data_IF_309151146692
#
_entry.id   IF_309151146692
#
_cell.length_a   1.000
_cell.length_b   1.000
_cell.length_c   1.000
_cell.angle_alpha   90.00
_cell.angle_beta   90.00
_cell.angle_gamma   90.00
#
_symmetry.space_group_name_H-M   'P 1'
#
loop_
_entity.id
_entity.type
_entity.pdbx_description
1 polymer ?
#
# COMPACT_ATOMS: atom_id res chain seq x y z
N UNK A 1 7.39 4.67 12.90
CA UNK A 1 7.87 5.51 11.98
C UNK A 1 8.32 6.58 11.02
N UNK A 2 8.06 7.49 10.29
CA UNK A 2 7.36 8.79 10.12
C UNK A 2 7.15 8.00 8.43
N UNK A 3 6.09 8.38 7.80
CA UNK A 3 5.44 8.20 6.61
C UNK A 3 6.15 8.68 5.45
N UNK A 4 6.85 8.49 4.47
CA UNK A 4 7.30 8.75 3.43
C UNK A 4 6.38 8.74 2.16
N UNK A 5 5.67 9.93 1.73
CA UNK A 5 4.42 9.67 0.90
C UNK A 5 5.01 10.00 -0.45
N UNK A 6 4.61 8.69 -1.04
CA UNK A 6 5.15 8.40 -2.62
C UNK A 6 4.43 8.83 -3.82
N UNK A 7 4.80 8.79 -4.91
CA UNK A 7 4.01 8.51 -6.33
C UNK A 7 4.06 6.91 -7.06
N UNK A 8 3.50 6.68 -7.44
CA UNK A 8 3.21 5.56 -8.60
C UNK A 8 4.23 5.06 -9.29
N UNK A 9 5.36 6.20 -9.65
CA UNK A 9 6.14 5.66 -10.49
C UNK A 9 7.50 5.28 -9.24
N UNK A 10 7.36 5.69 -7.80
CA UNK A 10 7.89 5.19 -6.53
C UNK A 10 7.40 4.08 -6.34
N UNK A 11 6.13 4.20 -6.30
CA UNK A 11 5.48 2.62 -5.75
C UNK A 11 5.82 1.69 -6.71
N UNK A 12 6.25 1.57 -7.97
CA UNK A 12 6.25 0.81 -8.59
C UNK A 12 7.92 0.18 -7.80
N UNK A 13 8.86 1.04 -7.89
CA UNK A 13 10.52 0.86 -7.88
C UNK A 13 10.58 -0.20 -6.35
N UNK A 14 9.96 0.80 -5.40
CA UNK A 14 10.29 0.31 -4.00
C UNK A 14 9.56 -1.27 -4.09
N UNK A 15 8.68 -1.70 -4.55
CA UNK A 15 8.02 -3.10 -4.60
C UNK A 15 8.98 -3.65 -5.64
N UNK A 16 9.42 -3.60 -6.49
CA UNK A 16 10.73 -4.12 -7.02
C UNK A 16 11.64 -4.57 -6.52
N UNK A 17 12.02 -3.60 -5.56
CA UNK A 17 13.12 -3.86 -4.72
C UNK A 17 13.34 -4.31 -3.52
N UNK A 18 11.69 -4.49 -2.96
CA UNK A 18 11.22 -5.10 -1.88
C UNK A 18 11.18 -6.65 -2.46
N UNK A 19 10.70 -7.20 -3.67
CA UNK A 19 11.06 -8.47 -4.00
C UNK A 19 12.42 -9.02 -4.33
N UNK A 20 13.19 -8.42 -3.87
CA UNK A 20 14.52 -9.09 -4.20
C UNK A 20 14.84 -9.66 -2.92
N UNK A 21 14.32 -9.56 -1.85
CA UNK A 21 14.44 -9.56 -0.18
C UNK A 21 13.62 -10.55 0.17
N UNK A 22 12.57 -9.89 -0.56
CA UNK A 22 11.02 -11.07 0.57
C UNK A 22 10.30 -11.48 -0.44
N UNK A 23 9.96 -12.90 0.10
CA UNK A 23 9.12 -13.56 -1.01
C UNK A 23 7.87 -12.84 -1.03
N UNK A 24 6.66 -12.28 0.51
CA UNK A 24 5.73 -11.74 -0.04
C UNK A 24 5.80 -10.35 -0.01
N UNK A 25 5.27 -9.38 -0.96
CA UNK A 25 5.13 -7.95 -1.45
C UNK A 25 3.89 -7.71 -1.24
N UNK A 26 3.43 -6.58 -0.91
CA UNK A 26 1.82 -5.95 -1.29
C UNK A 26 1.67 -5.32 -0.15
N UNK A 27 0.21 -4.42 -0.47
CA UNK A 27 -0.05 -3.36 0.68
C UNK A 27 -0.90 -3.24 0.95
N UNK A 28 -1.21 -2.68 2.14
CA UNK A 28 -2.05 -3.30 2.88
C UNK A 28 -3.01 -1.64 2.52
N UNK A 29 -4.32 -1.66 2.32
CA UNK A 29 -5.75 -0.31 2.11
C UNK A 29 -6.16 -0.19 3.40
N UNK A 30 -5.62 1.33 4.09
CA UNK A 30 -6.72 1.30 5.32
C UNK A 30 -7.18 2.93 4.73
N UNK A 31 -8.88 3.04 5.35
CA UNK A 31 -9.49 4.23 5.61
C UNK A 31 -9.36 4.87 7.10
N UNK A 32 -8.97 5.70 7.10
CA UNK A 32 -9.01 6.74 8.51
C UNK A 32 -7.96 6.54 9.07
N UNK A 33 -6.79 6.57 8.23
CA UNK A 33 -4.94 5.92 9.51
C UNK A 33 -5.21 7.26 10.17
N UNK A 34 -4.67 7.41 11.53
CA UNK A 34 -4.62 8.92 12.15
C UNK A 34 -3.90 9.71 11.84
N UNK A 35 -2.73 9.37 11.07
CA UNK A 35 -1.90 10.15 10.32
C UNK A 35 -2.02 11.34 8.70
N UNK A 36 -2.92 9.83 8.43
CA UNK A 36 -3.81 10.87 6.92
C UNK A 36 -5.01 11.03 7.37
N UNK A 37 -5.66 11.92 8.38
CA UNK A 37 -6.99 12.07 8.47
C UNK A 37 -7.81 12.46 6.64
N UNK A 38 -9.05 11.70 6.75
CA UNK A 38 -10.01 11.65 5.34
C UNK A 38 -9.15 11.29 4.12
N UNK A 39 -8.22 10.72 4.79
CA UNK A 39 -7.27 9.68 3.23
C UNK A 39 -7.54 8.33 3.55
N UNK A 40 -7.83 8.05 2.11
CA UNK A 40 -7.04 6.37 1.90
C UNK A 40 -5.71 6.13 1.53
N UNK A 41 -5.06 4.87 2.53
CA UNK A 41 -3.66 5.16 2.70
C UNK A 41 -3.30 3.46 1.98
N UNK A 42 -2.05 3.85 1.29
CA UNK A 42 -2.01 2.00 0.63
C UNK A 42 -0.18 1.97 1.39
N UNK A 43 -0.25 1.16 2.28
CA UNK A 43 1.22 1.13 2.78
C UNK A 43 1.88 -0.29 2.39
N UNK A 44 3.11 -0.03 1.51
CA UNK A 44 3.91 -1.45 1.37
C UNK A 44 4.41 -2.22 2.69
N UNK A 45 3.69 -3.21 2.29
CA UNK A 45 3.92 -4.73 2.90
C UNK A 45 5.07 -5.21 2.71
N UNK A 46 6.09 -5.53 3.02
CA UNK A 46 7.39 -6.40 3.08
C UNK A 46 8.35 -7.17 4.27
N UNK A 47 7.32 -7.78 4.82
CA UNK A 47 8.26 -8.90 6.18
C UNK A 47 6.90 -8.00 7.47
N UNK A 48 7.36 -6.82 7.08
CA UNK A 48 6.56 -5.86 8.09
C UNK A 48 6.23 -4.47 7.09
N UNK A 49 5.62 -3.59 7.96
CA UNK A 49 5.00 -2.44 7.52
C UNK A 49 5.95 -1.54 7.15
N UNK A 50 6.40 -1.03 6.26
CA UNK A 50 7.04 -0.19 5.64
C UNK A 50 6.73 1.59 5.76
N UNK A 51 8.15 2.78 5.48
CA UNK A 51 7.26 3.89 5.83
C UNK A 51 6.92 4.31 4.56
N UNK A 52 6.71 3.65 3.49
CA UNK A 52 6.16 4.25 1.94
C UNK A 52 4.56 4.26 1.89
N UNK A 53 4.37 5.20 1.72
CA UNK A 53 2.82 5.61 1.76
C UNK A 53 2.06 6.18 -0.23
N UNK A 54 1.25 5.67 -0.36
CA UNK A 54 0.22 6.21 -1.46
C UNK A 54 -0.47 6.23 -0.64
N UNK A 55 -1.10 7.90 -1.31
CA UNK A 55 -2.42 8.73 -0.42
C UNK A 55 -3.64 8.31 -1.92
N UNK A 56 -4.88 8.28 -1.34
CA UNK A 56 -5.97 9.08 -2.39
C UNK A 56 -7.11 9.75 -1.71
N UNK A 57 -7.81 10.57 -2.22
CA UNK A 57 -9.20 10.96 -1.77
C UNK A 57 -9.93 9.89 -1.70
N UNK A 58 -9.70 8.90 -2.83
CA UNK A 58 -10.76 7.74 -2.91
C UNK A 58 -10.15 6.67 -3.13
N UNK A 59 -10.68 5.45 -2.32
CA UNK A 59 -10.28 4.35 -2.83
C UNK A 59 -10.24 3.90 -4.16
N UNK A 60 -10.87 4.99 -5.56
CA UNK A 60 -10.51 4.21 -6.84
C UNK A 60 -9.35 5.06 -7.30
N UNK A 61 -9.27 6.50 -6.40
CA UNK A 61 -7.75 7.34 -7.00
C UNK A 61 -6.98 5.97 -6.41
N UNK A 62 -6.59 5.85 -5.49
CA UNK A 62 -5.82 5.49 -4.90
C UNK A 62 -5.28 3.63 -4.90
N UNK A 63 -5.82 3.28 -5.43
CA UNK A 63 -6.14 1.86 -6.20
C UNK A 63 -5.79 1.92 -7.78
N UNK A 64 -5.54 3.47 -8.48
CA UNK A 64 -5.25 3.42 -9.58
C UNK A 64 -3.95 4.12 -9.29
N UNK A 65 -2.91 4.27 -8.44
CA UNK A 65 -2.23 4.45 -8.13
C UNK A 65 -0.90 3.39 -7.31
N UNK A 66 -1.70 2.52 -7.51
CA UNK A 66 -1.26 0.86 -7.16
C UNK A 66 -0.39 0.26 -8.28
N UNK A 67 0.55 -0.17 -7.89
CA UNK A 67 1.60 -1.09 -9.31
C UNK A 67 0.76 -2.01 -9.65
N UNK A 68 0.94 -2.43 -11.20
CA UNK A 68 0.67 -3.61 -12.08
C UNK A 68 0.52 -4.77 -11.12
N UNK A 69 0.08 -5.75 -11.76
CA UNK A 69 0.30 -7.13 -11.14
C UNK A 69 -0.05 -7.81 -9.96
N UNK A 70 -1.15 -6.59 -9.28
CA UNK A 70 -1.53 -6.65 -7.52
C UNK A 70 -2.81 -7.84 -7.99
N UNK A 71 -2.35 -9.00 -7.36
CA UNK A 71 -3.83 -9.86 -7.13
C UNK A 71 -4.78 -8.83 -5.58
N UNK A 72 -5.99 -8.60 -5.82
CA UNK A 72 -6.84 -8.09 -4.21
C UNK A 72 -7.43 -8.81 -3.68
N UNK A 73 -7.29 -9.10 -2.48
CA UNK A 73 -7.93 -9.65 -1.12
C UNK A 73 -8.77 -8.87 -0.36
N UNK A 74 -9.99 -9.08 -0.37
CA UNK A 74 -10.43 -8.37 0.60
C UNK A 74 -10.20 -9.01 2.09
N UNK A 75 -9.86 -7.97 2.75
CA UNK A 75 -9.45 -8.14 4.30
C UNK A 75 -10.46 -7.50 5.18
N UNK A 76 -10.49 -8.77 6.31
CA UNK A 76 -11.27 -8.25 7.86
C UNK A 76 -10.54 -8.28 8.97
N UNK A 77 -9.90 -7.05 9.07
CA UNK A 77 -9.13 -6.62 10.78
C UNK A 77 -9.64 -5.49 10.59
N UNK A 78 -10.11 -4.99 11.75
CA UNK A 78 -10.41 -3.80 11.69
C UNK A 78 -9.14 -2.53 11.28
N UNK A 79 -9.73 -1.69 10.49
CA UNK A 79 -9.31 -0.67 10.04
C UNK A 79 -8.67 -0.99 8.46
N UNK A 80 -8.42 -2.39 7.84
CA UNK A 80 -7.87 -2.47 6.53
C UNK A 80 -9.29 -2.67 5.94
N UNK A 81 -9.19 -2.18 5.13
CA UNK A 81 -10.41 -1.81 3.56
C UNK A 81 -9.73 -3.41 2.72
N UNK A 82 -8.24 -3.16 2.06
CA UNK A 82 -7.81 -4.06 1.03
C UNK A 82 -6.44 -4.40 1.71
N UNK A 83 -6.26 -5.58 1.00
CA UNK A 83 -5.08 -6.14 0.85
C UNK A 83 -4.20 -6.47 -0.78
N UNK A 84 -3.54 -6.23 -1.26
CA UNK A 84 -3.06 -6.37 -2.50
C UNK A 84 -1.37 -7.01 -2.47
N UNK A 85 -1.38 -8.08 -3.25
CA UNK A 85 -0.43 -8.95 -2.69
C UNK A 85 0.33 -9.42 -4.62
N UNK A 86 1.84 -8.97 -4.79
CA UNK A 86 2.37 -9.19 -5.78
C UNK A 86 2.92 -10.68 -5.95
N UNK A 87 1.87 -11.48 -6.13
CA UNK A 87 2.51 -12.66 -6.66
C UNK A 87 3.51 -13.33 -7.36
#
# INVERSE_FOLDING_TARGET
MPDEIIDRGMASMVQTEARRTWQVVGWIVSADDPGHPGKFVARLLCGRPSPYVLLGDTLTELRAQLPAGLSRQPVEPEGAVELWYAL
#
